data_IF_965749082933
#
_entry.id   IF_965749082933
#
_cell.length_a   1.000
_cell.length_b   1.000
_cell.length_c   1.000
_cell.angle_alpha   90.00
_cell.angle_beta   90.00
_cell.angle_gamma   90.00
#
_symmetry.space_group_name_H-M   'P 1'
#
loop_
_entity.id
_entity.type
_entity.pdbx_description
1 polymer ?
#
# COMPACT_ATOMS: atom_id res chain seq x y z
N UNK A 1 -1.67 -30.07 16.07
CA UNK A 1 -2.31 -29.25 15.18
C UNK A 1 -2.17 -27.98 15.40
N UNK A 2 -2.08 -27.15 14.35
CA UNK A 2 -0.95 -25.79 14.24
C UNK A 2 -2.44 -25.35 14.05
N UNK A 3 -2.55 -24.29 15.14
CA UNK A 3 -3.54 -23.53 15.47
C UNK A 3 -3.85 -22.31 14.45
N UNK A 4 -4.18 -22.13 13.39
CA UNK A 4 -4.69 -21.23 12.30
C UNK A 4 -5.91 -20.94 12.15
N UNK A 5 -6.20 -19.45 11.81
CA UNK A 5 -7.58 -18.99 11.32
C UNK A 5 -7.20 -19.13 9.73
N UNK A 6 -7.56 -19.31 8.73
CA UNK A 6 -7.88 -18.73 7.50
C UNK A 6 -9.32 -18.06 7.07
N UNK A 7 -8.84 -17.20 6.31
CA UNK A 7 -9.72 -16.14 5.94
C UNK A 7 -9.74 -15.85 4.37
N UNK A 8 -11.07 -16.45 3.95
CA UNK A 8 -11.09 -15.70 2.38
C UNK A 8 -11.95 -14.55 2.00
N UNK A 9 -11.72 -13.52 1.44
CA UNK A 9 -12.55 -12.43 0.91
C UNK A 9 -12.95 -12.64 -0.12
N UNK A 10 -14.43 -11.81 -0.28
CA UNK A 10 -14.57 -11.77 -1.93
C UNK A 10 -15.12 -10.17 -1.79
N UNK A 11 -14.90 -9.42 -2.67
CA UNK A 11 -14.88 -7.99 -2.74
C UNK A 11 -15.09 -8.08 -4.71
N UNK A 12 -16.66 -7.35 -4.76
CA UNK A 12 -16.69 -6.60 -6.05
C UNK A 12 -16.15 -5.03 -5.95
N UNK A 13 -15.30 -5.08 -7.26
CA UNK A 13 -14.74 -3.95 -7.28
C UNK A 13 -15.42 -3.63 -8.55
N UNK A 14 -15.82 -2.17 -8.24
CA UNK A 14 -16.35 -1.28 -9.78
C UNK A 14 -15.51 0.27 -9.81
N UNK A 15 -14.95 0.55 -10.94
CA UNK A 15 -13.92 1.26 -11.04
C UNK A 15 -12.58 1.95 -10.18
N UNK A 16 -12.79 0.68 -9.56
CA UNK A 16 -11.81 1.16 -8.48
C UNK A 16 -10.15 0.94 -9.09
N UNK A 17 -9.02 1.79 -8.51
CA UNK A 17 -7.44 1.74 -8.75
C UNK A 17 -7.33 0.83 -7.06
N UNK A 18 -6.43 0.28 -7.84
CA UNK A 18 -5.88 -0.51 -6.46
C UNK A 18 -4.07 0.12 -5.76
N UNK A 19 -3.90 0.91 -6.50
CA UNK A 19 -2.54 1.12 -6.13
C UNK A 19 -2.92 2.67 -7.39
N UNK A 20 -2.49 3.52 -6.32
CA UNK A 20 -2.25 5.17 -6.68
C UNK A 20 -0.93 5.45 -7.35
N UNK A 21 -0.53 5.19 -6.78
CA UNK A 21 1.20 6.08 -7.17
C UNK A 21 1.91 5.61 -8.34
N UNK A 22 1.72 3.90 -9.04
CA UNK A 22 2.11 3.81 -10.46
C UNK A 22 1.06 3.70 -11.22
N UNK A 23 -0.17 4.08 -10.74
CA UNK A 23 -1.87 3.87 -11.58
C UNK A 23 -1.91 2.21 -11.33
N UNK A 24 -2.67 1.91 -11.90
CA UNK A 24 -3.33 0.83 -11.66
C UNK A 24 -2.11 -0.85 -12.03
N UNK A 25 -1.89 -1.53 -10.34
CA UNK A 25 -1.32 -3.21 -11.02
C UNK A 25 -1.26 -3.76 -11.73
N UNK A 26 -1.38 -4.55 -12.76
CA UNK A 26 -1.70 -5.45 -13.15
C UNK A 26 -0.73 -6.08 -13.82
N UNK A 27 -1.15 -7.93 -14.47
CA UNK A 27 -0.02 -8.52 -14.61
C UNK A 27 -0.81 -9.80 -16.28
N UNK A 28 0.28 -10.14 -16.71
CA UNK A 28 -0.05 -10.97 -17.93
C UNK A 28 -0.97 -12.30 -17.53
N UNK A 29 -1.98 -12.77 -17.44
CA UNK A 29 -2.23 -14.26 -17.52
C UNK A 29 -2.13 -14.59 -19.18
N UNK A 30 -1.20 -15.50 -19.07
CA UNK A 30 -1.08 -16.49 -20.41
C UNK A 30 -2.00 -17.46 -20.82
N UNK A 31 -2.82 -17.97 -19.71
CA UNK A 31 -4.29 -18.93 -20.24
C UNK A 31 -5.17 -17.68 -21.01
N UNK A 32 -4.97 -16.71 -20.48
CA UNK A 32 -6.74 -15.43 -21.39
C UNK A 32 -6.04 -14.68 -21.81
N UNK A 33 -4.44 -14.55 -22.32
CA UNK A 33 -3.81 -13.77 -23.24
C UNK A 33 -4.04 -12.43 -22.93
N UNK A 34 -4.10 -12.28 -21.33
CA UNK A 34 -4.79 -10.38 -20.63
C UNK A 34 -4.02 -9.87 -19.90
N UNK A 35 -4.04 -8.53 -19.80
CA UNK A 35 -3.75 -7.80 -18.85
C UNK A 35 -4.78 -8.05 -17.21
N UNK A 36 -4.30 -8.74 -16.13
CA UNK A 36 -5.31 -8.55 -15.03
C UNK A 36 -4.59 -7.97 -13.98
N UNK A 37 -5.83 -7.12 -13.30
CA UNK A 37 -5.72 -6.35 -12.24
C UNK A 37 -4.99 -6.93 -11.35
N UNK A 38 -4.59 -6.59 -9.84
CA UNK A 38 -4.19 -7.23 -8.92
C UNK A 38 -4.00 -6.33 -7.65
N UNK A 39 -4.31 -6.44 -6.50
CA UNK A 39 -3.52 -5.86 -5.21
C UNK A 39 -2.76 -6.73 -4.50
N UNK A 40 -1.33 -5.72 -4.45
CA UNK A 40 -0.11 -6.78 -3.46
C UNK A 40 -0.81 -7.20 -2.18
N UNK A 41 -0.48 -8.11 -1.42
CA UNK A 41 -0.50 -9.07 -0.24
C UNK A 41 -0.03 -8.03 0.69
N UNK A 42 0.82 -7.18 0.16
CA UNK A 42 1.69 -5.75 1.33
C UNK A 42 0.87 -5.10 1.08
N UNK A 43 -0.10 -4.76 -0.06
CA UNK A 43 -0.58 -3.49 0.11
C UNK A 43 -2.01 -4.05 0.89
N UNK A 44 -2.71 -4.79 0.80
CA UNK A 44 -3.84 -5.27 1.58
C UNK A 44 -3.69 -5.68 3.12
N UNK A 45 -2.30 -6.34 3.28
CA UNK A 45 -1.84 -6.39 4.65
C UNK A 45 -1.59 -4.83 5.47
N UNK A 46 -0.98 -3.52 4.24
CA UNK A 46 -1.33 -2.29 5.25
C UNK A 46 -2.13 -1.85 5.53
N UNK A 47 -3.28 -1.99 4.38
CA UNK A 47 -4.47 -1.88 5.01
C UNK A 47 -5.02 -2.12 6.12
N UNK A 48 -5.08 -3.42 6.24
CA UNK A 48 -5.29 -4.45 7.73
C UNK A 48 -5.11 -3.68 9.09
N UNK A 49 -3.27 -3.43 8.92
CA UNK A 49 -2.41 -3.01 9.94
C UNK A 49 -2.48 -1.59 10.17
N UNK A 50 -3.35 -0.68 9.59
CA UNK A 50 -3.66 0.73 9.42
C UNK A 50 -5.36 0.66 10.12
N UNK A 51 -6.13 -0.19 9.70
CA UNK A 51 -7.45 0.01 10.11
C UNK A 51 -7.46 -0.27 11.48
N UNK A 52 -7.14 -1.56 11.74
CA UNK A 52 -6.85 -2.49 12.97
C UNK A 52 -5.85 -0.84 13.94
N UNK A 53 -5.24 -0.55 13.98
CA UNK A 53 -4.96 0.63 14.49
C UNK A 53 -6.00 1.90 15.01
N UNK A 54 -6.35 2.25 13.52
CA UNK A 54 -7.38 3.08 13.98
C UNK A 54 -8.42 2.86 14.57
N UNK A 55 -8.76 1.59 14.49
CA UNK A 55 -10.48 0.94 15.13
C UNK A 55 -9.76 0.78 16.60
N UNK A 56 -8.69 0.54 16.87
CA UNK A 56 -8.32 0.59 18.64
C UNK A 56 -7.83 1.45 19.06
N UNK A 57 -7.94 2.71 18.43
CA UNK A 57 -7.32 3.89 18.81
C UNK A 57 -5.83 3.77 19.23
N UNK A 58 -5.11 2.83 18.85
CA UNK A 58 -3.21 2.96 19.06
C UNK A 58 -2.53 3.23 18.06
N UNK A 59 -1.50 3.60 18.46
CA UNK A 59 -0.38 4.16 18.07
C UNK A 59 0.22 3.15 17.07
N UNK A 60 0.79 3.32 15.31
CA UNK A 60 1.58 2.35 14.33
C UNK A 60 2.66 2.37 15.16
N UNK A 61 3.93 1.34 15.01
CA UNK A 61 5.12 1.49 15.99
C UNK A 61 6.67 2.60 14.90
N UNK A 62 6.96 3.49 15.59
CA UNK A 62 7.68 4.33 14.68
C UNK A 62 8.75 3.74 13.80
N UNK A 63 8.88 4.02 12.52
CA UNK A 63 9.64 3.41 11.88
C UNK A 63 10.53 4.24 11.53
N UNK A 64 11.96 4.56 11.40
CA UNK A 64 12.61 5.30 10.83
C UNK A 64 13.92 4.51 9.89
N UNK A 65 13.58 5.43 8.55
CA UNK A 65 14.29 5.59 7.66
C UNK A 65 15.63 5.91 7.09
N UNK A 66 16.90 5.61 7.01
CA UNK A 66 18.26 6.26 7.37
C UNK A 66 18.26 5.88 5.83
N UNK A 67 19.12 7.59 5.43
CA UNK A 67 20.00 7.87 3.90
C UNK A 67 21.00 7.85 4.56
N UNK A 68 21.90 7.62 3.58
CA UNK A 68 23.53 8.15 3.10
C UNK A 68 23.30 8.98 2.05
N UNK A 69 24.36 9.96 2.50
CA UNK A 69 24.76 10.32 0.79
C UNK A 69 26.01 10.40 0.13
N UNK A 70 25.65 9.60 -0.95
CA UNK A 70 26.61 8.76 -1.23
C UNK A 70 28.03 9.91 -2.07
N UNK A 71 29.40 9.88 -1.99
CA UNK A 71 30.18 10.61 -3.09
C UNK A 71 29.71 10.94 -4.20
N UNK A 72 29.05 10.31 -5.12
CA UNK A 72 28.07 11.05 -6.47
C UNK A 72 26.73 11.45 -6.49
N UNK A 73 26.66 11.76 -5.46
CA UNK A 73 25.53 12.93 -5.20
C UNK A 73 24.39 12.12 -4.64
N UNK A 74 23.84 10.81 -4.84
CA UNK A 74 22.73 10.16 -4.70
C UNK A 74 22.79 9.69 -3.35
N UNK A 75 21.43 9.28 -3.02
CA UNK A 75 20.84 9.08 -1.95
C UNK A 75 20.85 7.77 -2.18
N UNK A 76 21.57 6.86 -1.03
CA UNK A 76 21.53 5.61 -0.69
C UNK A 76 20.53 5.20 0.05
N UNK A 77 19.71 4.39 0.13
CA UNK A 77 18.77 3.83 1.35
C UNK A 77 19.51 2.68 2.26
N UNK A 78 19.79 2.68 3.37
CA UNK A 78 20.45 2.27 4.55
C UNK A 78 18.81 1.63 5.51
N UNK A 79 19.74 0.87 6.22
CA UNK A 79 19.48 0.23 7.41
C UNK A 79 17.59 0.96 7.89
N UNK A 80 16.83 0.26 7.86
CA UNK A 80 15.48 0.77 8.67
C UNK A 80 15.29 0.34 10.23
N UNK A 81 15.50 1.49 10.84
CA UNK A 81 15.13 1.24 12.37
C UNK A 81 13.97 1.12 12.54
N UNK A 82 13.51 -0.04 13.79
CA UNK A 82 11.62 -0.31 14.19
C UNK A 82 12.21 -1.00 15.56
N UNK A 83 11.28 -0.54 16.55
CA UNK A 83 11.43 -0.52 17.93
C UNK A 83 11.69 -2.46 18.59
N UNK A 84 10.69 -2.77 17.16
CA UNK A 84 10.81 -4.61 17.44
C UNK A 84 9.96 -5.09 18.87
N UNK A 85 8.81 -3.88 19.22
CA UNK A 85 8.25 -3.95 20.36
C UNK A 85 6.86 -4.35 20.05
N UNK A 86 6.08 -5.79 20.45
CA UNK A 86 4.88 -6.34 20.39
C UNK A 86 3.71 -5.56 20.99
N UNK A 87 4.23 -4.61 21.84
CA UNK A 87 3.11 -3.33 22.32
C UNK A 87 2.46 -2.61 21.28
N UNK A 88 3.37 -2.82 20.43
CA UNK A 88 2.65 -2.34 18.85
C UNK A 88 1.73 -3.38 18.38
N UNK A 89 0.73 -3.13 17.67
CA UNK A 89 -0.33 -3.87 17.22
C UNK A 89 0.42 -4.25 15.56
N UNK A 90 0.61 -3.23 14.97
CA UNK A 90 0.88 -3.40 13.79
C UNK A 90 2.20 -4.29 13.60
N UNK A 91 3.46 -4.27 14.68
CA UNK A 91 4.66 -5.19 14.75
C UNK A 91 3.97 -6.37 15.43
N UNK A 92 3.37 -6.55 16.41
CA UNK A 92 2.71 -7.86 16.75
C UNK A 92 1.89 -8.89 15.66
N UNK A 93 1.65 -7.85 14.55
CA UNK A 93 0.91 -9.10 13.83
C UNK A 93 1.25 -8.79 12.46
N UNK A 94 2.38 -7.68 11.69
CA UNK A 94 2.81 -7.30 10.80
C UNK A 94 4.42 -8.18 10.54
N UNK A 95 4.83 -8.67 12.38
CA UNK A 95 6.03 -9.02 12.09
C UNK A 95 7.36 -7.48 12.47
N UNK A 96 8.31 -7.81 12.40
CA UNK A 96 9.10 -6.58 12.03
C UNK A 96 10.64 -7.40 12.13
N UNK A 97 11.72 -6.64 11.45
CA UNK A 97 12.83 -6.46 11.23
C UNK A 97 13.44 -5.63 11.42
N UNK A 98 14.52 -5.32 11.93
CA UNK A 98 15.76 -4.46 12.62
C UNK A 98 17.33 -5.15 12.36
N UNK A 99 17.85 -4.90 11.48
CA UNK A 99 19.37 -4.86 10.74
C UNK A 99 20.13 -3.69 10.67
N UNK A 100 21.48 -3.53 11.48
CA UNK A 100 22.64 -3.02 11.04
C UNK A 100 23.78 -3.77 10.73
N UNK A 101 25.17 -2.78 10.21
CA UNK A 101 25.97 -2.86 9.56
C UNK A 101 26.84 -4.16 10.79
N UNK A 102 26.59 -3.79 12.44
CA UNK A 102 27.69 -4.31 13.15
C UNK A 102 26.24 -5.12 13.89
N UNK A 103 25.11 -5.31 13.97
CA UNK A 103 24.66 -5.90 14.80
C UNK A 103 23.51 -7.15 14.14
N UNK A 104 23.38 -7.85 15.34
CA UNK A 104 23.00 -9.18 14.51
C UNK A 104 20.83 -8.92 14.16
N UNK A 105 21.11 -9.23 13.21
CA UNK A 105 19.58 -9.00 13.17
C UNK A 105 18.31 -9.54 13.92
N UNK A 106 17.55 -8.86 14.24
CA UNK A 106 16.60 -8.68 14.90
C UNK A 106 15.22 -9.12 13.84
N UNK A 107 14.66 -10.09 13.84
CA UNK A 107 13.65 -10.47 13.13
C UNK A 107 12.46 -11.14 13.52
N UNK A 108 11.17 -11.25 13.33
CA UNK A 108 9.97 -11.85 13.42
C UNK A 108 9.53 -12.08 12.52
N UNK A 109 8.64 -13.04 12.52
CA UNK A 109 7.73 -13.59 11.43
C UNK A 109 6.58 -13.26 11.46
N UNK A 110 6.16 -12.45 10.63
CA UNK A 110 4.52 -12.27 10.41
C UNK A 110 3.48 -13.20 11.07
N UNK A 111 2.97 -13.23 11.98
CA UNK A 111 1.90 -13.88 12.22
C UNK A 111 0.82 -14.28 11.15
N UNK A 112 0.77 -12.76 10.63
CA UNK A 112 -0.39 -12.63 9.09
C UNK A 112 -0.31 -12.93 7.98
N UNK A 113 -0.03 -13.81 6.82
CA UNK A 113 -0.29 -14.24 5.78
C UNK A 113 -1.40 -13.28 4.92
N UNK A 114 -0.81 -13.23 3.84
CA UNK A 114 -1.87 -12.29 2.98
C UNK A 114 -1.62 -12.35 1.74
N UNK A 115 -2.15 -13.10 1.34
CA UNK A 115 -2.49 -13.52 -0.84
C UNK A 115 -2.54 -12.13 -1.23
N UNK A 116 -2.22 -11.76 -2.45
CA UNK A 116 -2.68 -11.06 -3.37
C UNK A 116 -4.20 -10.98 -3.95
N UNK A 117 -4.61 -9.93 -3.83
CA UNK A 117 -6.27 -9.94 -4.32
C UNK A 117 -5.93 -9.53 -5.65
N UNK A 118 -6.81 -10.70 -6.30
CA UNK A 118 -6.78 -10.98 -7.55
C UNK A 118 -8.17 -11.32 -7.84
N UNK A 119 -8.49 -11.35 -9.38
CA UNK A 119 -9.60 -11.64 -10.00
C UNK A 119 -10.14 -13.38 -9.78
N UNK A 120 -11.34 -13.72 -9.14
CA UNK A 120 -11.99 -15.09 -8.67
C UNK A 120 -11.73 -15.64 -9.73
N UNK A 121 -11.64 -14.91 -11.08
CA UNK A 121 -11.31 -15.86 -12.66
C UNK A 121 -11.48 -14.81 -13.25
N UNK A 122 -10.21 -14.34 -14.03
CA UNK A 122 -9.57 -13.60 -15.06
C UNK A 122 -10.74 -13.14 -16.32
N UNK A 123 -12.08 -13.48 -16.30
CA UNK A 123 -12.92 -13.60 -17.24
C UNK A 123 -13.95 -12.67 -16.34
N UNK A 124 -14.20 -12.53 -14.78
CA UNK A 124 -14.93 -12.08 -13.89
C UNK A 124 -14.38 -10.92 -13.18
N UNK A 125 -13.29 -10.45 -14.20
CA UNK A 125 -12.82 -9.13 -13.52
C UNK A 125 -11.38 -8.81 -14.56
N UNK A 126 -11.65 -7.52 -14.43
CA UNK A 126 -10.82 -6.64 -15.80
C UNK A 126 -10.43 -5.26 -15.38
N UNK A 127 -9.69 -5.18 -16.31
CA UNK A 127 -9.18 -3.82 -16.60
C UNK A 127 -10.48 -2.87 -17.78
N UNK A 128 -10.79 -1.70 -17.00
CA UNK A 128 -11.16 -1.08 -17.92
C UNK A 128 -10.86 0.37 -18.16
N UNK A 129 -11.09 1.23 -19.43
CA UNK A 129 -10.55 2.34 -19.51
C UNK A 129 -11.52 3.35 -19.02
N UNK A 130 -11.60 4.09 -18.34
CA UNK A 130 -11.99 5.11 -17.61
C UNK A 130 -12.45 6.31 -18.92
N UNK A 131 -13.29 5.70 -20.24
CA UNK A 131 -13.51 6.33 -20.62
C UNK A 131 -14.26 8.22 -20.98
N UNK A 132 -14.96 7.43 -19.99
CA UNK A 132 -16.45 8.29 -19.53
C UNK A 132 -15.85 9.29 -18.39
N UNK A 133 -15.40 8.85 -17.74
CA UNK A 133 -14.76 9.74 -16.39
C UNK A 133 -15.68 9.20 -15.87
N UNK A 134 -16.33 8.07 -15.29
CA UNK A 134 -17.30 7.57 -14.39
C UNK A 134 -17.12 7.44 -13.20
N UNK A 135 -15.42 7.53 -12.53
CA UNK A 135 -14.98 7.42 -11.36
C UNK A 135 -15.13 8.96 -10.96
N UNK A 136 -15.93 8.71 -9.92
CA UNK A 136 -15.68 9.97 -8.59
C UNK A 136 -14.38 10.10 -8.88
N UNK A 137 -14.41 12.17 -9.16
CA UNK A 137 -13.46 12.92 -9.23
C UNK A 137 -13.08 14.34 -7.96
N UNK A 138 -11.95 14.47 -7.17
CA UNK A 138 -12.88 15.46 -6.27
C UNK A 138 -11.88 16.55 -6.51
N UNK A 139 -10.91 16.20 -7.97
CA UNK A 139 -9.79 17.38 -8.52
C UNK A 139 -10.45 18.82 -9.45
N UNK A 140 -12.02 19.20 -9.13
CA UNK A 140 -12.70 19.71 -9.99
C UNK A 140 -12.88 21.21 -9.18
N UNK A 141 -12.36 21.07 -7.58
CA UNK A 141 -12.09 22.32 -7.25
C UNK A 141 -11.12 22.87 -7.58
N UNK A 142 -10.91 24.43 -7.85
CA UNK A 142 -9.78 24.93 -8.68
C UNK A 142 -9.02 25.52 -7.41
N UNK A 143 -9.43 25.83 -6.08
CA UNK A 143 -9.01 26.24 -5.10
C UNK A 143 -8.35 25.25 -4.23
N UNK A 144 -8.48 23.69 -4.46
CA UNK A 144 -7.53 23.07 -3.63
C UNK A 144 -6.86 22.17 -4.53
N UNK A 145 -5.96 22.86 -5.71
CA UNK A 145 -5.44 22.00 -6.31
C UNK A 145 -4.51 23.50 -7.50
N UNK A 146 -4.05 24.13 -7.02
CA UNK A 146 -2.71 25.26 -7.53
C UNK A 146 -2.44 24.48 -8.92
N UNK A 147 -1.97 25.53 -9.54
CA UNK A 147 -1.33 25.08 -10.93
C UNK A 147 -0.30 25.77 -11.02
N UNK A 148 0.95 25.23 -10.76
CA UNK A 148 2.34 25.98 -10.83
C UNK A 148 2.96 25.36 -12.57
N UNK A 149 3.17 26.67 -12.80
CA UNK A 149 3.94 26.49 -14.79
C UNK A 149 5.45 27.40 -14.15
N UNK A 150 6.01 26.69 -14.92
CA UNK A 150 7.44 26.62 -14.87
C UNK A 150 8.25 26.77 -16.29
N UNK A 151 8.73 27.59 -17.27
CA UNK A 151 9.56 27.31 -18.42
C UNK A 151 10.79 26.31 -17.88
N UNK A 152 11.12 25.73 -18.32
CA UNK A 152 11.77 24.55 -18.83
C UNK A 152 13.12 25.69 -18.38
N UNK A 153 14.37 24.97 -17.15
CA UNK A 153 15.49 25.62 -17.22
C UNK A 153 15.57 26.61 -16.29
N UNK A 154 14.24 27.68 -15.53
CA UNK A 154 14.16 28.76 -15.38
C UNK A 154 13.29 27.78 -13.56
N UNK A 155 13.72 28.40 -12.66
CA UNK A 155 12.75 28.28 -11.20
C UNK A 155 11.76 29.32 -11.14
N UNK A 156 11.64 30.32 -12.07
CA UNK A 156 10.38 31.30 -11.89
C UNK A 156 9.34 30.98 -12.18
N UNK A 157 8.17 30.97 -11.46
CA UNK A 157 6.99 30.25 -11.81
C UNK A 157 6.02 31.79 -12.32
N UNK A 158 5.75 31.25 -13.49
CA UNK A 158 4.34 31.95 -14.32
C UNK A 158 3.19 32.68 -13.79
N UNK A 159 2.95 33.82 -13.63
CA UNK A 159 1.85 34.20 -12.95
C UNK A 159 0.79 33.86 -13.64
N UNK A 160 -0.45 33.78 -12.95
CA UNK A 160 -1.89 33.54 -13.61
C UNK A 160 -1.81 34.03 -14.89
N UNK A 161 -1.74 35.57 -15.37
CA UNK A 161 -1.80 36.43 -16.78
C UNK A 161 -0.95 35.55 -17.48
N UNK A 162 0.39 35.40 -17.28
CA UNK A 162 1.25 34.37 -18.02
C UNK A 162 1.14 33.32 -18.51
N UNK A 163 -0.12 32.40 -17.56
CA UNK A 163 -0.60 31.03 -18.29
C UNK A 163 -1.28 31.19 -18.81
N UNK A 164 -2.77 32.13 -18.55
CA UNK A 164 -3.98 31.86 -19.68
C UNK A 164 -3.31 32.65 -20.61
N UNK A 165 -2.53 33.53 -20.70
CA UNK A 165 -1.97 34.51 -22.16
C UNK A 165 -1.02 32.83 -23.12
N UNK A 166 -0.14 32.04 -22.31
CA UNK A 166 0.31 31.08 -23.13
C UNK A 166 -0.78 29.85 -23.51
N UNK A 167 -1.46 29.47 -22.82
CA UNK A 167 -2.81 28.53 -22.66
C UNK A 167 -4.02 28.94 -24.52
N UNK A 168 -4.21 30.34 -23.97
CA UNK A 168 -4.50 31.04 -25.27
C UNK A 168 -4.00 31.01 -26.42
N UNK A 169 -2.83 31.40 -26.63
CA UNK A 169 -1.67 31.39 -27.90
C UNK A 169 -1.36 30.17 -28.20
N UNK A 170 -1.48 29.22 -27.37
CA UNK A 170 -0.77 27.52 -27.91
C UNK A 170 -2.39 26.69 -27.91
N UNK A 171 -3.55 27.23 -28.05
CA UNK A 171 -4.50 26.10 -27.94
C UNK A 171 -4.27 25.17 -27.01
N UNK A 172 -3.64 25.49 -25.72
CA UNK A 172 -3.63 24.32 -24.78
C UNK A 172 -4.24 24.23 -23.49
N UNK A 173 -4.51 23.30 -22.95
CA UNK A 173 -5.67 23.36 -21.79
C UNK A 173 -3.91 22.45 -20.51
N UNK A 174 -4.64 22.97 -19.35
CA UNK A 174 -3.82 22.02 -18.46
C UNK A 174 -4.79 21.26 -17.98
N UNK A 175 -3.94 20.21 -17.93
CA UNK A 175 -4.95 18.70 -17.12
C UNK A 175 -4.61 18.73 -15.97
N UNK A 176 -5.67 18.72 -15.16
CA UNK A 176 -5.47 18.64 -13.51
C UNK A 176 -5.52 16.91 -13.14
N UNK A 177 -5.50 16.51 -14.32
CA UNK A 177 -6.05 14.54 -13.51
C UNK A 177 -4.30 14.33 -13.34
N UNK A 178 -3.46 14.09 -13.03
CA UNK A 178 -1.73 13.85 -13.11
C UNK A 178 -2.09 12.17 -12.43
N UNK A 179 -2.98 11.84 -11.38
CA UNK A 179 -2.91 10.52 -10.58
C UNK A 179 -2.40 9.22 -10.90
N UNK A 180 -3.67 9.38 -12.38
CA UNK A 180 -3.58 7.71 -12.77
C UNK A 180 -3.55 7.87 -14.34
N UNK A 181 -1.90 7.68 -15.23
CA UNK A 181 -1.79 7.81 -16.41
C UNK A 181 -2.74 7.58 -17.01
N UNK A 182 -3.01 6.32 -16.93
CA UNK A 182 -3.54 5.28 -18.34
C UNK A 182 -5.06 5.06 -17.93
N UNK A 183 -5.70 6.07 -16.97
CA UNK A 183 -6.94 5.95 -16.67
C UNK A 183 -7.46 5.04 -16.73
N UNK A 184 -7.07 3.93 -16.10
CA UNK A 184 -7.20 2.01 -16.51
C UNK A 184 -7.83 2.18 -14.63
N UNK A 185 -8.87 1.08 -14.55
CA UNK A 185 -9.42 1.17 -13.41
C UNK A 185 -9.80 -0.56 -13.54
N UNK A 186 -9.70 -0.83 -12.34
CA UNK A 186 -10.17 -2.33 -12.06
C UNK A 186 -12.25 -2.74 -11.70
N UNK A 187 -11.82 -3.75 -12.23
CA UNK A 187 -13.72 -4.07 -12.03
C UNK A 187 -14.57 -5.33 -12.24
N UNK A 188 -14.90 -6.33 -11.37
CA UNK A 188 -15.08 -7.44 -11.13
C UNK A 188 -15.13 -8.12 -10.06
N UNK A 189 -15.12 -9.49 -9.55
CA UNK A 189 -15.13 -9.50 -8.36
C UNK A 189 -13.77 -10.14 -8.22
N UNK A 190 -12.91 -10.14 -6.83
CA UNK A 190 -11.76 -10.39 -6.82
C UNK A 190 -11.72 -11.13 -5.10
N UNK A 191 -10.92 -11.69 -5.31
CA UNK A 191 -10.65 -12.70 -4.00
C UNK A 191 -9.10 -12.64 -3.35
N UNK A 192 -8.93 -12.35 -2.13
CA UNK A 192 -7.70 -12.76 -1.15
C UNK A 192 -7.74 -13.64 -0.01
N UNK A 193 -6.71 -14.35 0.47
CA UNK A 193 -6.86 -15.05 0.76
C UNK A 193 -5.70 -14.79 2.04
N UNK A 194 -6.10 -14.69 3.32
CA UNK A 194 -5.31 -14.69 4.36
C UNK A 194 -5.08 -15.55 5.30
N UNK A 195 -4.13 -16.13 6.06
CA UNK A 195 -3.82 -16.85 7.30
C UNK A 195 -3.20 -16.51 8.81
N UNK A 196 -3.84 -16.18 9.81
CA UNK A 196 -3.20 -16.31 10.99
C UNK A 196 -2.60 -17.65 11.38
N UNK A 197 -1.84 -17.45 11.95
CA UNK A 197 -0.55 -18.21 12.74
C UNK A 197 -0.79 -17.65 14.15
N UNK A 198 -1.59 -18.61 15.35
CA UNK A 198 -2.18 -18.31 16.38
C UNK A 198 -1.11 -18.61 17.61
N UNK A 199 0.04 -19.57 16.92
CA UNK A 199 1.18 -20.29 17.35
C UNK A 199 2.26 -18.71 17.20
N UNK A 200 2.13 -18.12 16.16
CA UNK A 200 3.27 -17.11 15.99
C UNK A 200 3.02 -16.21 16.41
N UNK A 201 1.58 -15.52 16.74
CA UNK A 201 0.90 -14.63 17.51
C UNK A 201 1.42 -14.37 19.02
N UNK A 202 1.05 -15.82 19.73
CA UNK A 202 1.84 -15.64 20.75
C UNK A 202 3.10 -15.87 21.22
N UNK A 203 3.74 -16.09 20.46
CA UNK A 203 5.23 -16.58 20.59
C UNK A 203 5.87 -15.00 20.28
N UNK A 204 6.68 -14.59 21.11
CA UNK A 204 7.06 -13.12 21.01
C UNK A 204 8.46 -13.12 20.37
N UNK A 205 9.22 -14.08 20.69
CA UNK A 205 10.52 -14.00 20.47
C UNK A 205 10.82 -15.29 19.63
N UNK A 206 11.64 -14.84 18.71
CA UNK A 206 11.93 -15.97 18.04
C UNK A 206 12.34 -17.27 18.32
N UNK A 207 12.90 -17.53 19.32
CA UNK A 207 13.38 -18.51 19.84
C UNK A 207 12.01 -19.19 21.07
N UNK A 208 10.99 -18.53 21.03
CA UNK A 208 9.80 -19.12 21.46
C UNK A 208 9.17 -20.40 20.27
N UNK A 209 9.48 -21.66 21.19
CA UNK A 209 8.08 -22.34 20.66
C UNK A 209 7.11 -22.82 20.83
N UNK A 210 6.85 -22.48 21.83
CA UNK A 210 5.33 -22.63 22.63
C UNK A 210 5.16 -21.15 22.80
N UNK A 211 3.81 -20.62 23.04
CA UNK A 211 3.16 -19.45 23.48
C UNK A 211 3.17 -19.54 25.26
N UNK A 212 3.73 -18.62 25.60
CA UNK A 212 3.67 -18.12 27.07
C UNK A 212 2.28 -17.62 27.24
N UNK A 213 1.28 -18.31 27.27
CA UNK A 213 -0.04 -18.19 27.64
C UNK A 213 -0.29 -17.43 29.79
N UNK A 214 -0.20 -16.45 29.90
CA UNK A 214 -0.95 -16.18 31.35
C UNK A 214 -2.16 -16.51 30.85
N UNK A 215 -2.42 -16.64 32.71
CA UNK A 215 -4.12 -16.84 33.10
C UNK A 215 -5.05 -15.63 32.06
N UNK A 216 -4.58 -14.98 32.28
CA UNK A 216 -5.36 -13.41 31.70
C UNK A 216 -5.33 -13.43 30.20
N UNK A 217 -4.03 -13.82 30.02
CA UNK A 217 -4.19 -13.56 28.01
C UNK A 217 -5.05 -14.56 28.02
N UNK A 218 -5.43 -16.14 28.25
CA UNK A 218 -6.41 -16.91 28.42
C UNK A 218 -7.77 -16.59 28.33
N UNK A 219 -8.11 -15.83 29.47
CA UNK A 219 -9.45 -15.23 29.88
C UNK A 219 -9.48 -13.96 28.97
N UNK A 220 -9.12 -13.29 28.30
CA UNK A 220 -9.24 -12.32 27.19
C UNK A 220 -9.05 -13.02 25.73
N UNK A 221 -8.87 -14.48 25.75
CA UNK A 221 -9.25 -15.16 24.38
C UNK A 221 -10.80 -15.58 24.32
N UNK A 222 -11.43 -15.83 25.50
CA UNK A 222 -12.57 -16.59 25.90
C UNK A 222 -13.51 -15.56 25.10
#
# INVERSE_FOLDING_TARGET
MKPYIYIRTLKHAEHTVFCVQEGQKAYFDPLFNRMVPYSSGQQIKRCILTTLTDDLNVPMAPITFNYNITKKDGLENKETWAPCDPRYIDQLIGGWMRAGKDMVALKRRSPLSVSAMRPIHPLLGGLERDKENITFDRSDRPEWHPVNVRIEGSDRLMTKEEIEAYLQNNNRTLTKRIWIPDNTRATGLFVADMAIDLRALFCVTTNQHEPELSPEMITALE
#
